data_IF_411279957104
#
_entry.id   IF_411279957104
#
_cell.length_a   1.000
_cell.length_b   1.000
_cell.length_c   1.000
_cell.angle_alpha   90.00
_cell.angle_beta   90.00
_cell.angle_gamma   90.00
#
_symmetry.space_group_name_H-M   'P 1'
#
loop_
_entity.id
_entity.type
_entity.pdbx_description
1 polymer ?
#
# COMPACT_ATOMS: atom_id res chain seq x y z
N UNK A 1 -53.03 -13.17 4.48
CA UNK A 1 -51.95 -13.55 5.29
C UNK A 1 -50.69 -13.52 4.42
N UNK A 2 -50.56 -12.02 4.49
CA UNK A 2 -49.44 -11.76 3.16
C UNK A 2 -48.10 -11.51 4.30
N UNK A 3 -47.06 -12.46 3.91
CA UNK A 3 -45.74 -12.75 4.80
C UNK A 3 -44.90 -11.39 4.23
N UNK A 4 -44.63 -10.40 5.37
CA UNK A 4 -43.69 -9.48 5.50
C UNK A 4 -42.52 -10.23 5.53
N UNK A 5 -41.79 -10.34 5.04
CA UNK A 5 -40.13 -10.67 4.69
C UNK A 5 -39.93 -9.40 5.42
N UNK A 6 -38.66 -9.42 6.79
CA UNK A 6 -38.07 -8.26 7.42
C UNK A 6 -36.90 -8.09 6.47
N UNK A 7 -36.81 -7.20 5.49
CA UNK A 7 -35.65 -6.24 4.89
C UNK A 7 -34.46 -5.96 6.01
N UNK A 8 -33.89 -6.59 6.07
CA UNK A 8 -32.46 -6.26 7.21
C UNK A 8 -31.71 -5.52 6.29
N UNK A 9 -31.72 -4.02 6.09
CA UNK A 9 -30.55 -3.57 5.13
C UNK A 9 -29.82 -2.51 6.11
N UNK A 10 -29.22 -2.85 7.10
CA UNK A 10 -28.24 -1.67 7.98
C UNK A 10 -26.77 -2.13 8.30
N UNK A 11 -26.18 -2.78 6.81
CA UNK A 11 -24.84 -2.85 7.51
C UNK A 11 -24.45 -1.74 7.66
N UNK A 12 -23.93 -1.09 8.69
CA UNK A 12 -23.33 0.48 8.88
C UNK A 12 -21.84 0.01 8.61
N UNK A 13 -21.05 -0.33 7.51
CA UNK A 13 -20.20 -0.58 7.02
C UNK A 13 -19.05 0.64 6.93
N UNK A 14 -18.22 0.02 8.41
CA UNK A 14 -17.16 1.29 8.79
C UNK A 14 -15.99 0.97 8.16
N UNK A 15 -16.12 2.09 6.74
CA UNK A 15 -14.85 2.09 5.75
C UNK A 15 -13.99 2.73 6.80
N UNK A 16 -12.60 1.42 6.55
CA UNK A 16 -11.40 1.60 7.91
C UNK A 16 -10.78 3.81 7.17
N UNK A 17 -10.42 4.39 7.98
CA UNK A 17 -10.00 5.60 7.55
C UNK A 17 -8.97 5.62 6.59
N UNK A 18 -9.18 6.51 5.85
CA UNK A 18 -8.00 6.69 4.69
C UNK A 18 -6.82 7.76 5.08
N UNK A 19 -6.26 8.09 4.68
CA UNK A 19 -5.40 9.33 4.89
C UNK A 19 -5.59 10.67 4.50
N UNK A 20 -6.38 10.38 3.73
CA UNK A 20 -6.95 11.65 2.84
C UNK A 20 -8.29 12.08 3.62
N UNK A 21 -8.75 11.29 4.50
CA UNK A 21 -9.86 11.81 5.40
C UNK A 21 -9.39 12.55 6.94
N UNK A 22 -7.93 12.25 7.20
CA UNK A 22 -7.69 12.97 8.13
C UNK A 22 -6.33 14.13 7.83
N UNK A 23 -5.61 13.67 6.55
CA UNK A 23 -4.16 14.61 6.16
C UNK A 23 -4.82 15.39 5.08
N UNK A 24 -4.03 16.50 4.49
CA UNK A 24 -3.94 17.05 3.26
C UNK A 24 -3.37 16.09 2.86
N UNK A 25 -3.27 15.45 1.32
CA UNK A 25 -2.71 14.39 0.96
C UNK A 25 -2.37 15.21 -0.77
N UNK A 26 -1.03 14.46 -0.92
CA UNK A 26 -1.17 15.15 -2.76
C UNK A 26 -2.40 13.90 -3.79
N UNK A 27 -2.52 15.20 -4.84
CA UNK A 27 -3.18 14.32 -5.79
C UNK A 27 -1.99 12.86 -6.30
N UNK A 28 -0.91 13.09 -6.58
CA UNK A 28 -0.25 11.56 -7.14
C UNK A 28 -0.24 10.52 -5.96
N UNK A 29 -0.69 10.72 -4.88
CA UNK A 29 -0.17 9.60 -3.90
C UNK A 29 -0.71 8.47 -4.35
N UNK A 30 0.35 7.61 -4.31
CA UNK A 30 -0.30 6.16 -4.53
C UNK A 30 -1.22 5.72 -3.46
N UNK A 31 -2.08 4.77 -4.30
CA UNK A 31 -3.70 4.49 -3.01
C UNK A 31 -3.05 3.79 -2.36
N UNK A 32 -2.13 3.01 -2.20
CA UNK A 32 -1.46 2.48 -1.04
C UNK A 32 -1.12 2.98 -0.01
N UNK A 33 -0.34 4.38 -0.01
CA UNK A 33 -0.48 5.25 1.10
C UNK A 33 -1.53 5.70 1.53
N UNK A 34 -2.54 6.09 0.80
CA UNK A 34 -4.00 6.54 0.95
C UNK A 34 -4.79 5.50 1.64
N UNK A 35 -4.38 4.15 1.73
CA UNK A 35 -5.00 3.17 2.46
C UNK A 35 -4.31 2.40 2.69
N UNK A 36 -4.05 2.79 4.40
CA UNK A 36 -3.18 2.08 5.05
C UNK A 36 -3.35 0.51 5.15
N UNK A 37 -5.15 0.00 5.39
CA UNK A 37 -5.21 -1.09 5.37
C UNK A 37 -4.90 -1.95 4.28
N UNK A 38 -4.35 -1.89 3.29
CA UNK A 38 -3.75 -2.83 2.15
C UNK A 38 -2.51 -3.30 2.42
N UNK A 39 -2.15 -2.42 4.25
CA UNK A 39 -0.58 -3.26 4.11
C UNK A 39 -0.64 -4.37 4.52
N UNK A 40 -0.23 -5.86 3.74
CA UNK A 40 -0.52 -7.49 4.97
C UNK A 40 0.41 -7.50 5.67
N UNK A 41 0.81 -8.32 6.51
CA UNK A 41 1.34 -9.21 7.08
C UNK A 41 1.77 -8.30 8.50
N UNK A 42 1.24 -7.14 8.84
CA UNK A 42 1.60 -6.15 10.06
C UNK A 42 0.68 -7.19 10.84
N UNK A 43 1.09 -8.10 11.72
CA UNK A 43 0.36 -8.45 13.03
C UNK A 43 1.35 -9.05 14.14
N UNK A 44 0.83 -8.88 15.44
CA UNK A 44 1.46 -10.12 16.17
C UNK A 44 1.28 -11.35 16.52
N UNK A 45 1.84 -12.10 15.77
CA UNK A 45 2.26 -13.60 15.77
C UNK A 45 1.57 -14.18 17.38
N UNK A 46 0.56 -15.38 17.54
CA UNK A 46 0.15 -15.83 18.27
C UNK A 46 1.12 -16.96 18.80
N UNK A 47 2.23 -16.07 19.76
CA UNK A 47 3.02 -17.18 20.33
C UNK A 47 2.81 -17.49 21.53
N UNK A 48 3.08 -18.11 22.24
CA UNK A 48 3.06 -18.17 23.88
C UNK A 48 4.04 -17.10 24.28
N UNK A 49 3.17 -16.84 25.45
CA UNK A 49 3.26 -15.47 25.60
C UNK A 49 4.50 -15.43 26.66
N UNK A 50 5.01 -16.64 27.45
CA UNK A 50 6.50 -16.35 27.85
C UNK A 50 7.47 -17.16 27.14
N UNK A 51 7.23 -17.38 26.08
CA UNK A 51 8.83 -17.56 24.51
C UNK A 51 8.23 -16.52 23.44
N UNK A 52 8.34 -15.22 23.79
CA UNK A 52 8.33 -13.78 23.26
C UNK A 52 10.20 -13.45 22.81
N UNK A 53 10.74 -12.97 21.93
CA UNK A 53 11.60 -12.99 21.92
C UNK A 53 11.28 -11.22 21.09
N UNK A 54 12.22 -10.41 21.89
CA UNK A 54 12.47 -8.95 21.20
C UNK A 54 12.16 -8.44 19.86
N UNK A 55 12.88 -9.42 18.79
CA UNK A 55 12.51 -9.64 17.55
C UNK A 55 11.01 -9.94 16.90
N UNK A 56 10.63 -10.25 17.73
CA UNK A 56 8.66 -10.18 17.46
C UNK A 56 8.43 -9.10 17.76
N UNK A 57 8.90 -7.89 18.39
CA UNK A 57 8.25 -6.90 18.34
C UNK A 57 7.85 -5.98 16.78
N UNK A 58 9.17 -6.61 16.19
CA UNK A 58 9.36 -5.81 14.65
C UNK A 58 8.55 -6.37 13.57
N UNK A 59 7.22 -5.19 12.91
CA UNK A 59 6.01 -5.71 12.32
C UNK A 59 5.12 -6.23 12.79
N UNK A 60 4.92 -6.47 14.88
CA UNK A 60 3.49 -6.43 15.36
C UNK A 60 2.31 -5.72 14.98
N UNK A 61 2.73 -4.39 14.74
CA UNK A 61 2.01 -3.17 14.71
C UNK A 61 1.73 -3.11 13.27
N UNK A 62 0.28 -2.73 12.85
CA UNK A 62 0.19 -1.98 11.35
C UNK A 62 -0.31 -1.02 11.51
N UNK A 63 0.21 -0.22 10.19
CA UNK A 63 0.67 1.11 10.40
C UNK A 63 -0.85 1.59 9.77
N UNK A 64 -0.74 2.94 10.50
CA UNK A 64 -1.67 3.55 10.77
C UNK A 64 -1.67 5.04 9.75
N UNK A 65 -3.00 5.52 9.82
CA UNK A 65 -2.89 6.65 8.97
C UNK A 65 -2.19 7.58 8.85
N UNK A 66 -1.38 8.02 10.63
CA UNK A 66 -0.63 9.02 10.71
C UNK A 66 1.09 8.70 10.92
N UNK A 67 1.19 7.61 9.85
CA UNK A 67 2.41 7.10 9.80
C UNK A 67 2.55 7.09 8.17
N UNK A 68 1.33 7.06 7.50
CA UNK A 68 1.48 6.83 5.98
C UNK A 68 2.27 8.40 5.61
N UNK A 69 2.86 8.87 4.82
CA UNK A 69 3.53 9.51 3.70
C UNK A 69 2.17 10.21 3.14
N UNK A 70 2.22 11.59 3.05
CA UNK A 70 0.94 12.54 2.58
C UNK A 70 1.58 12.68 1.17
N UNK A 71 2.71 12.42 1.13
CA UNK A 71 3.58 12.87 -0.56
C UNK A 71 4.47 11.50 -0.92
N UNK A 72 4.41 11.34 -1.98
CA UNK A 72 5.32 9.94 -2.40
C UNK A 72 6.15 10.69 -3.89
N UNK A 73 7.42 11.14 -3.92
CA UNK A 73 8.17 11.37 -5.06
C UNK A 73 8.75 9.86 -5.31
N UNK A 74 8.46 9.30 -6.11
CA UNK A 74 9.16 7.79 -6.86
C UNK A 74 9.75 8.40 -7.66
N UNK A 75 10.82 7.85 -8.28
CA UNK A 75 11.42 7.73 -9.31
C UNK A 75 11.07 6.71 -10.47
N UNK A 76 10.68 7.13 -11.69
CA UNK A 76 10.34 6.34 -12.33
C UNK A 76 11.26 5.79 -13.94
N UNK A 77 11.92 4.36 -13.45
CA UNK A 77 13.14 3.65 -14.32
C UNK A 77 12.71 3.51 -15.30
N UNK A 78 11.36 3.24 -15.96
CA UNK A 78 10.78 2.60 -16.98
C UNK A 78 11.86 2.46 -18.63
N UNK A 79 12.41 4.31 -18.78
CA UNK A 79 12.72 4.14 -20.34
C UNK A 79 14.28 4.16 -19.86
N UNK A 80 14.64 4.13 -19.00
CA UNK A 80 16.53 4.14 -18.65
C UNK A 80 16.56 2.15 -18.77
N UNK A 81 15.31 1.47 -18.17
CA UNK A 81 15.50 -0.23 -18.09
C UNK A 81 14.98 -0.58 -19.84
N UNK A 82 14.21 0.24 -20.56
CA UNK A 82 14.22 -0.06 -21.66
C UNK A 82 15.14 0.29 -22.76
N UNK A 83 15.98 0.90 -22.46
CA UNK A 83 17.77 1.28 -22.77
C UNK A 83 18.95 0.29 -21.95
N UNK A 84 18.40 0.04 -21.28
CA UNK A 84 19.74 -0.99 -20.41
C UNK A 84 19.67 -2.31 -20.94
N UNK A 85 17.72 -2.69 -21.54
CA UNK A 85 18.14 -3.90 -22.13
C UNK A 85 18.40 -4.28 -23.96
N UNK A 86 18.94 -2.84 -23.96
CA UNK A 86 19.19 -2.96 -25.90
C UNK A 86 20.82 -3.04 -25.65
N UNK A 87 21.25 -2.94 -24.64
CA UNK A 87 23.06 -2.88 -24.42
C UNK A 87 23.41 -1.59 -24.88
N UNK A 88 25.21 -1.97 -24.86
CA UNK A 88 25.98 -0.72 -25.76
C UNK A 88 25.57 -0.48 -26.58
N UNK A 89 25.48 1.09 -27.24
CA UNK A 89 25.50 1.65 -28.56
C UNK A 89 26.51 1.42 -29.44
N UNK A 90 26.05 0.63 -30.83
CA UNK A 90 27.08 0.56 -32.08
C UNK A 90 26.88 1.41 -32.74
N UNK A 91 27.95 2.45 -33.41
CA UNK A 91 27.71 2.77 -34.54
C UNK A 91 28.04 1.70 -35.75
N UNK A 92 27.57 1.91 -36.89
CA UNK A 92 27.46 0.95 -38.19
C UNK A 92 27.02 1.95 -39.37
N UNK A 93 27.31 3.26 -39.43
CA UNK A 93 27.44 4.19 -40.42
C UNK A 93 28.08 3.74 -41.59
N UNK A 94 28.34 4.12 -42.67
CA UNK A 94 29.29 3.82 -43.49
C UNK A 94 29.70 5.36 -43.77
N UNK A 95 31.24 5.58 -43.80
CA UNK A 95 31.91 6.90 -43.70
C UNK A 95 31.35 7.29 -45.58
N UNK A 96 30.23 8.01 -46.07
CA UNK A 96 30.65 8.66 -47.40
C UNK A 96 30.78 9.93 -47.44
#
# INVERSE_FOLDING_TARGET
MDEEKPDLSTESGTTAPKTSDVYRVDKNLPVRFNNPDCFRGYSKKSTHPLYQTSNQTYGSKKPTVHEMPTTFNGTNRKFSEQKLKSGMYRDNGFNT
#
